data_IF_280146082315
#
_entry.id   IF_280146082315
#
_cell.length_a   1.000
_cell.length_b   1.000
_cell.length_c   1.000
_cell.angle_alpha   90.00
_cell.angle_beta   90.00
_cell.angle_gamma   90.00
#
_symmetry.space_group_name_H-M   'P 1'
#
loop_
_entity.id
_entity.type
_entity.pdbx_description
1 polymer ?
#
# COMPACT_ATOMS: atom_id res chain seq x y z
N UNK A 1 40.77 -47.43 54.56
CA UNK A 1 39.55 -47.86 54.03
C UNK A 1 38.42 -46.75 54.55
N UNK A 2 38.73 -46.31 55.81
CA UNK A 2 37.39 -45.36 55.99
C UNK A 2 37.71 -43.84 55.59
N UNK A 3 38.80 -44.23 55.68
CA UNK A 3 39.80 -42.24 55.74
C UNK A 3 39.66 -41.77 54.01
N UNK A 4 39.66 -43.23 53.66
CA UNK A 4 40.01 -43.26 51.64
C UNK A 4 38.35 -42.91 51.60
N UNK A 5 37.30 -43.38 51.60
CA UNK A 5 35.59 -43.32 51.46
C UNK A 5 35.00 -41.88 51.80
N UNK A 6 36.14 -41.52 53.00
CA UNK A 6 35.55 -39.73 53.45
C UNK A 6 36.12 -38.95 52.14
N UNK A 7 37.56 -38.91 51.91
CA UNK A 7 38.20 -38.67 50.91
C UNK A 7 37.46 -38.28 49.46
N UNK A 8 36.85 -39.45 49.06
CA UNK A 8 36.59 -39.80 47.90
C UNK A 8 34.94 -39.70 47.55
N UNK A 9 34.56 -39.24 48.38
CA UNK A 9 33.31 -38.46 49.07
C UNK A 9 33.29 -37.31 49.08
N UNK A 10 34.25 -36.74 49.45
CA UNK A 10 34.76 -34.79 49.60
C UNK A 10 34.99 -34.67 48.46
N UNK A 11 35.29 -34.92 47.57
CA UNK A 11 36.09 -35.10 46.69
C UNK A 11 35.00 -34.77 45.33
N UNK A 12 34.49 -35.84 45.45
CA UNK A 12 32.74 -36.55 44.36
C UNK A 12 31.72 -35.50 45.17
N UNK A 13 31.40 -35.03 45.79
CA UNK A 13 30.97 -33.58 46.55
C UNK A 13 31.33 -32.41 46.24
N UNK A 14 32.21 -31.84 46.08
CA UNK A 14 33.22 -30.57 45.82
C UNK A 14 32.98 -30.76 44.28
N UNK A 15 33.46 -31.91 43.30
CA UNK A 15 33.29 -31.84 41.88
C UNK A 15 31.66 -31.33 41.81
N UNK A 16 30.98 -31.82 42.16
CA UNK A 16 29.51 -31.96 41.94
C UNK A 16 29.01 -30.24 42.03
N UNK A 17 29.59 -29.86 43.27
CA UNK A 17 29.04 -28.27 43.76
C UNK A 17 29.78 -27.75 42.30
N UNK A 18 31.16 -27.57 42.06
CA UNK A 18 31.90 -26.82 41.56
C UNK A 18 30.29 -27.14 39.63
N UNK A 19 30.61 -28.44 39.68
CA UNK A 19 29.47 -28.31 38.15
C UNK A 19 28.11 -27.57 38.45
N UNK A 20 27.50 -27.68 39.37
CA UNK A 20 26.59 -26.86 39.63
C UNK A 20 26.81 -25.15 39.27
N UNK A 21 27.82 -25.15 40.08
CA UNK A 21 28.21 -23.36 39.89
C UNK A 21 28.75 -22.82 38.59
N UNK A 22 29.59 -23.81 37.72
CA UNK A 22 29.49 -24.03 36.32
C UNK A 22 27.95 -23.54 35.42
N UNK A 23 27.18 -24.57 35.97
CA UNK A 23 26.07 -24.49 35.25
C UNK A 23 25.10 -23.66 35.52
N UNK A 24 25.21 -23.24 36.72
CA UNK A 24 24.72 -21.46 36.96
C UNK A 24 25.17 -20.21 36.46
N UNK A 25 26.60 -20.27 36.06
CA UNK A 25 27.41 -19.28 35.89
C UNK A 25 26.88 -19.50 34.44
N UNK A 26 26.76 -20.25 33.36
CA UNK A 26 26.36 -20.40 32.32
C UNK A 26 25.31 -20.01 31.78
N UNK A 27 24.11 -20.56 32.48
CA UNK A 27 22.58 -20.08 32.55
C UNK A 27 22.47 -18.41 32.61
N UNK A 28 23.41 -17.72 33.37
CA UNK A 28 23.67 -16.29 34.05
C UNK A 28 23.88 -16.18 32.79
N UNK A 29 25.11 -16.05 32.68
CA UNK A 29 25.48 -15.44 31.11
C UNK A 29 24.58 -15.63 30.08
N UNK A 30 23.90 -16.53 29.66
CA UNK A 30 22.99 -17.12 28.19
C UNK A 30 21.40 -16.01 28.84
N UNK A 31 21.12 -16.09 30.21
CA UNK A 31 20.09 -14.92 30.68
C UNK A 31 20.37 -13.38 30.27
N UNK A 32 21.99 -12.96 30.18
CA UNK A 32 22.39 -11.67 30.38
C UNK A 32 22.50 -11.23 28.91
N UNK A 33 22.81 -12.52 27.83
CA UNK A 33 23.10 -12.18 26.73
C UNK A 33 21.70 -12.15 25.75
N UNK A 34 20.53 -12.86 26.18
CA UNK A 34 19.14 -12.58 25.74
C UNK A 34 18.38 -11.68 26.15
N UNK A 35 19.00 -11.06 27.59
CA UNK A 35 18.48 -9.92 28.20
C UNK A 35 18.91 -8.22 27.25
N UNK A 36 20.59 -9.02 26.08
CA UNK A 36 20.85 -7.80 25.99
C UNK A 36 19.25 -6.99 24.61
N UNK A 37 19.22 -5.36 24.43
CA UNK A 37 18.71 -5.06 24.00
C UNK A 37 18.89 -5.31 21.91
N UNK A 38 19.70 -5.45 21.84
CA UNK A 38 20.26 -5.95 20.17
C UNK A 38 19.85 -7.43 20.32
N UNK A 39 20.19 -8.26 21.13
CA UNK A 39 19.45 -9.49 20.89
C UNK A 39 17.92 -9.66 21.01
N UNK A 40 17.31 -8.71 21.65
CA UNK A 40 15.52 -8.72 21.98
C UNK A 40 15.85 -7.88 20.63
N UNK A 41 16.26 -7.15 19.80
CA UNK A 41 16.13 -6.85 18.68
C UNK A 41 16.03 -7.66 17.90
N UNK A 42 16.67 -8.37 17.56
CA UNK A 42 16.64 -9.44 16.74
C UNK A 42 16.08 -10.35 16.88
N UNK A 43 15.44 -10.73 18.00
CA UNK A 43 14.22 -12.11 18.22
C UNK A 43 13.02 -11.10 17.65
N UNK A 44 12.63 -9.37 18.05
CA UNK A 44 12.00 -9.48 17.20
C UNK A 44 11.50 -9.25 15.86
N UNK A 45 12.78 -9.46 15.07
CA UNK A 45 12.68 -9.41 13.63
C UNK A 45 13.20 -10.69 13.58
N UNK A 46 13.26 -12.01 13.97
CA UNK A 46 12.88 -13.88 13.88
C UNK A 46 11.36 -13.89 13.93
N UNK A 47 10.49 -13.22 15.25
CA UNK A 47 9.34 -13.20 15.36
C UNK A 47 8.27 -12.91 13.95
N UNK A 48 8.53 -11.32 13.47
CA UNK A 48 8.27 -10.94 12.29
C UNK A 48 8.63 -12.04 10.62
N UNK A 49 9.99 -12.22 10.88
CA UNK A 49 9.72 -13.42 9.46
C UNK A 49 8.80 -14.81 9.41
N UNK A 50 8.61 -15.23 11.17
CA UNK A 50 7.76 -16.08 11.14
C UNK A 50 6.38 -15.64 11.05
N UNK A 51 5.55 -15.02 11.63
CA UNK A 51 4.58 -13.92 10.96
C UNK A 51 4.34 -13.56 9.54
N UNK A 52 6.08 -13.45 8.65
CA UNK A 52 5.56 -13.58 7.30
C UNK A 52 4.95 -14.35 6.66
N UNK A 53 6.06 -15.91 7.29
CA UNK A 53 5.69 -16.79 6.56
C UNK A 53 4.16 -17.57 7.05
N UNK A 54 4.07 -17.33 7.95
CA UNK A 54 2.15 -17.64 8.23
C UNK A 54 1.48 -17.03 7.46
N UNK A 55 1.59 -15.49 7.30
CA UNK A 55 0.90 -14.89 6.41
C UNK A 55 0.63 -15.55 4.95
N UNK A 56 1.96 -16.10 4.54
CA UNK A 56 2.01 -16.26 3.03
C UNK A 56 1.18 -17.75 3.06
N UNK A 57 1.51 -18.78 4.09
CA UNK A 57 0.59 -19.72 4.14
C UNK A 57 -0.86 -19.48 4.27
N UNK A 58 -1.20 -18.92 4.93
CA UNK A 58 -2.71 -18.33 5.27
C UNK A 58 -3.18 -17.85 3.82
N UNK A 59 -2.27 -17.14 2.96
CA UNK A 59 -2.72 -16.42 1.52
C UNK A 59 -2.62 -17.71 0.63
N UNK A 60 -2.07 -18.37 0.69
CA UNK A 60 -1.84 -19.86 0.12
C UNK A 60 -3.06 -20.72 -0.13
N UNK A 61 -3.66 -20.76 1.54
CA UNK A 61 -4.88 -21.27 1.75
C UNK A 61 -5.89 -21.01 1.44
N UNK A 62 -6.06 -19.77 1.09
CA UNK A 62 -7.30 -18.81 0.97
C UNK A 62 -7.15 -18.67 -0.95
N UNK A 63 -6.13 -18.47 -1.17
CA UNK A 63 -6.14 -18.83 -2.41
C UNK A 63 -6.37 -20.47 -2.80
N UNK A 64 -6.28 -21.46 -2.67
CA UNK A 64 -6.78 -23.01 -2.68
C UNK A 64 -8.12 -22.74 -2.52
N UNK A 65 -8.96 -22.66 -1.08
CA UNK A 65 -10.62 -21.94 -0.88
C UNK A 65 -11.58 -21.40 -2.17
N UNK A 66 -10.59 -20.44 -2.75
CA UNK A 66 -11.34 -19.47 -3.47
C UNK A 66 -11.28 -20.21 -5.18
N UNK A 67 -10.02 -21.05 -5.37
CA UNK A 67 -10.25 -21.94 -6.43
C UNK A 67 -11.15 -23.08 -6.51
N UNK A 68 -10.99 -23.90 -5.22
CA UNK A 68 -12.08 -24.66 -5.05
C UNK A 68 -13.78 -24.33 -5.20
N UNK A 69 -13.79 -23.31 -4.84
CA UNK A 69 -15.42 -22.39 -5.26
C UNK A 69 -15.36 -22.22 -6.22
N UNK A 70 -14.25 -22.01 -6.97
CA UNK A 70 -14.84 -21.81 -8.81
C UNK A 70 -15.10 -22.66 -9.17
N UNK A 71 -14.52 -23.94 -9.06
CA UNK A 71 -14.80 -25.49 -9.46
C UNK A 71 -15.92 -25.70 -9.05
N UNK A 72 -16.10 -25.84 -7.86
CA UNK A 72 -17.87 -26.17 -7.63
C UNK A 72 -19.10 -25.36 -8.21
N UNK A 73 -18.48 -23.73 -8.14
CA UNK A 73 -19.35 -23.09 -9.33
C UNK A 73 -19.63 -23.74 -10.70
N UNK A 74 -18.44 -24.27 -11.08
CA UNK A 74 -17.85 -24.47 -12.85
C UNK A 74 -19.18 -25.32 -12.70
N UNK A 75 -18.67 -26.46 -11.65
CA UNK A 75 -19.33 -27.89 -11.83
C UNK A 75 -21.17 -28.00 -11.64
N UNK A 76 -21.41 -26.76 -11.13
CA UNK A 76 -23.09 -26.84 -10.99
C UNK A 76 -23.28 -25.65 -12.17
N UNK A 77 -23.06 -24.87 -12.16
CA UNK A 77 -23.35 -24.13 -13.78
C UNK A 77 -23.49 -24.91 -14.94
N UNK A 78 -22.66 -26.18 -14.89
CA UNK A 78 -22.53 -27.22 -16.27
C UNK A 78 -24.08 -28.04 -15.78
N UNK A 79 -24.10 -28.11 -14.82
CA UNK A 79 -25.37 -29.13 -14.25
C UNK A 79 -26.56 -28.87 -14.47
N UNK A 80 -26.54 -27.25 -14.25
CA UNK A 80 -27.56 -26.98 -14.97
C UNK A 80 -28.08 -26.68 -16.18
N UNK A 81 -26.63 -26.17 -17.02
CA UNK A 81 -26.60 -26.40 -18.23
C UNK A 81 -27.18 -28.08 -18.85
N UNK A 82 -26.62 -28.92 -18.42
CA UNK A 82 -26.83 -30.35 -18.88
C UNK A 82 -28.47 -30.24 -18.62
N UNK A 83 -29.36 -29.54 -17.46
CA UNK A 83 -30.51 -29.74 -17.49
C UNK A 83 -31.68 -29.10 -18.26
N UNK A 84 -30.93 -27.75 -18.38
CA UNK A 84 -31.78 -26.65 -19.53
C UNK A 84 -31.82 -27.75 -20.93
N UNK A 85 -30.73 -28.08 -21.57
CA UNK A 85 -30.65 -28.88 -22.63
C UNK A 85 -31.19 -30.37 -22.69
N UNK A 86 -31.37 -31.20 -21.91
CA UNK A 86 -32.37 -32.20 -21.00
C UNK A 86 -34.11 -31.78 -21.54
N UNK A 87 -34.20 -30.95 -21.03
CA UNK A 87 -35.80 -30.10 -21.15
C UNK A 87 -35.58 -29.37 -22.15
N UNK A 88 -34.91 -29.06 -23.27
CA UNK A 88 -35.06 -28.72 -24.91
C UNK A 88 -35.10 -30.09 -25.59
N UNK A 89 -34.41 -31.00 -25.18
CA UNK A 89 -35.06 -31.92 -25.97
C UNK A 89 -36.01 -32.66 -25.62
N UNK A 90 -36.74 -33.13 -24.58
CA UNK A 90 -38.14 -33.84 -24.17
C UNK A 90 -39.06 -32.61 -24.40
N UNK A 91 -38.79 -31.20 -24.81
CA UNK A 91 -39.88 -30.47 -25.45
C UNK A 91 -39.65 -30.38 -27.17
N UNK A 92 -38.59 -31.16 -27.66
CA UNK A 92 -38.57 -31.04 -29.19
C UNK A 92 -39.39 -32.69 -29.40
N UNK A 93 -39.00 -33.61 -28.49
CA UNK A 93 -39.47 -35.04 -28.68
C UNK A 93 -41.32 -34.85 -28.27
N UNK A 94 -41.93 -34.44 -27.57
CA UNK A 94 -43.20 -34.29 -27.19
C UNK A 94 -43.77 -33.38 -28.82
N UNK A 95 -42.97 -32.27 -29.04
CA UNK A 95 -43.24 -31.69 -30.40
C UNK A 95 -43.47 -32.68 -31.71
N UNK A 96 -42.26 -33.26 -31.82
CA UNK A 96 -42.03 -34.45 -32.63
C UNK A 96 -43.08 -35.92 -32.44
N UNK A 97 -43.34 -36.30 -31.44
CA UNK A 97 -44.80 -36.63 -30.91
C UNK A 97 -46.27 -36.11 -32.01
N UNK A 98 -46.36 -35.17 -31.33
CA UNK A 98 -47.61 -34.08 -31.29
C UNK A 98 -48.10 -33.89 -33.15
N UNK A 99 -46.30 -33.49 -33.58
CA UNK A 99 -46.60 -33.63 -35.14
C UNK A 99 -46.90 -34.81 -35.98
N UNK A 100 -46.28 -35.80 -35.79
CA UNK A 100 -46.75 -37.43 -36.12
C UNK A 100 -48.41 -37.38 -35.92
N UNK A 101 -48.65 -37.23 -34.25
CA UNK A 101 -49.88 -37.37 -34.15
C UNK A 101 -50.71 -36.56 -35.04
N UNK A 102 -50.46 -35.31 -35.55
CA UNK A 102 -51.54 -34.30 -36.64
C UNK A 102 -51.26 -34.90 -37.84
N UNK A 103 -50.31 -35.34 -38.40
CA UNK A 103 -50.08 -36.28 -39.82
C UNK A 103 -51.08 -37.20 -39.98
N UNK A 104 -51.38 -38.03 -39.03
CA UNK A 104 -51.50 -39.61 -39.17
C UNK A 104 -52.84 -39.29 -38.85
N UNK A 105 -53.81 -37.96 -37.85
CA UNK A 105 -54.98 -37.76 -38.30
C UNK A 105 -55.07 -36.74 -39.16
N UNK A 106 -54.67 -36.25 -39.97
CA UNK A 106 -54.38 -35.33 -41.23
C UNK A 106 -54.57 -36.08 -42.23
N UNK A 107 -54.00 -38.08 -42.24
CA UNK A 107 -54.00 -38.31 -43.27
C UNK A 107 -55.31 -39.17 -43.06
N UNK A 108 -55.98 -39.94 -41.63
CA UNK A 108 -57.14 -40.86 -41.49
C UNK A 108 -58.10 -39.72 -41.97
N UNK A 109 -58.21 -38.16 -41.89
CA UNK A 109 -58.75 -37.25 -42.65
C UNK A 109 -59.20 -37.07 -43.92
N UNK A 110 -58.32 -37.76 -45.27
CA UNK A 110 -57.97 -37.79 -45.85
C UNK A 110 -58.99 -38.94 -46.57
N UNK A 111 -58.82 -39.89 -45.87
CA UNK A 111 -58.96 -41.60 -46.14
C UNK A 111 -60.40 -41.01 -45.71
N UNK A 112 -61.22 -40.65 -44.96
CA UNK A 112 -62.67 -40.68 -44.71
C UNK A 112 -62.89 -39.42 -46.32
N UNK A 113 -62.28 -38.86 -46.20
CA UNK A 113 -62.63 -37.74 -47.38
C UNK A 113 -62.82 -38.55 -48.65
N UNK A 114 -61.96 -39.55 -49.29
CA UNK A 114 -61.56 -40.41 -50.10
C UNK A 114 -63.01 -41.88 -50.14
N UNK A 115 -62.97 -42.20 -48.98
CA UNK A 115 -64.58 -43.04 -48.57
C UNK A 115 -65.92 -42.26 -49.04
N UNK A 116 -65.95 -41.48 -48.78
CA UNK A 116 -67.47 -40.33 -48.84
C UNK A 116 -67.38 -39.80 -50.10
N UNK A 117 -66.17 -39.40 -50.89
CA UNK A 117 -66.30 -39.57 -52.21
C UNK A 117 -66.88 -40.35 -52.86
N UNK A 118 -66.13 -41.52 -52.88
CA UNK A 118 -66.56 -43.21 -53.17
C UNK A 118 -68.02 -43.29 -52.86
N UNK A 119 -68.57 -43.22 -51.72
CA UNK A 119 -70.23 -43.34 -51.35
C UNK A 119 -70.68 -42.10 -52.30
N UNK A 120 -70.33 -40.72 -52.68
CA UNK A 120 -71.09 -40.24 -53.12
C UNK A 120 -71.47 -40.56 -54.70
N UNK A 121 -69.88 -41.27 -55.48
CA UNK A 121 -70.33 -41.57 -56.55
C UNK A 121 -71.29 -42.43 -56.75
N UNK A 122 -71.03 -43.75 -56.13
CA UNK A 122 -71.88 -44.81 -55.34
C UNK A 122 -73.43 -44.58 -55.35
N UNK A 123 -73.97 -42.91 -55.07
CA UNK A 123 -75.04 -42.09 -55.14
C UNK A 123 -75.48 -41.86 -56.28
N UNK A 124 -74.43 -41.42 -56.65
CA UNK A 124 -74.50 -40.99 -58.60
C UNK A 124 -74.55 -41.79 -59.82
N UNK A 125 -74.31 -43.31 -59.30
CA UNK A 125 -74.04 -43.99 -60.40
C UNK A 125 -75.83 -44.86 -60.04
N UNK A 126 -76.27 -45.22 -58.41
CA UNK A 126 -77.88 -45.75 -58.51
C UNK A 126 -78.66 -44.50 -58.79
N UNK A 127 -78.08 -43.17 -58.79
CA UNK A 127 -78.99 -42.31 -59.02
C UNK A 127 -79.49 -42.14 -60.64
N UNK A 128 -78.49 -42.91 -61.44
CA UNK A 128 -78.84 -43.23 -63.13
C UNK A 128 -78.83 -44.56 -63.30
N UNK A 129 -78.72 -45.69 -62.34
CA UNK A 129 -78.94 -46.83 -62.80
C UNK A 129 -80.54 -47.19 -62.51
N UNK A 130 -81.37 -46.31 -61.30
CA UNK A 130 -82.36 -45.82 -61.31
C UNK A 130 -83.11 -45.10 -62.54
N UNK A 131 -82.36 -43.99 -62.72
CA UNK A 131 -82.48 -43.22 -63.85
C UNK A 131 -82.79 -43.88 -65.69
N UNK A 132 -82.07 -44.76 -65.43
CA UNK A 132 -82.07 -45.54 -66.97
C UNK A 132 -83.44 -46.28 -66.70
N UNK A 133 -83.95 -47.22 -65.35
CA UNK A 133 -84.77 -48.36 -65.34
C UNK A 133 -86.09 -47.47 -64.85
N UNK A 134 -85.90 -45.84 -64.39
CA UNK A 134 -87.37 -44.85 -64.71
C UNK A 134 -88.04 -44.74 -66.27
N UNK A 135 -87.11 -44.21 -66.65
CA UNK A 135 -87.35 -44.12 -68.11
C UNK A 135 -87.39 -45.65 -69.43
N UNK A 136 -86.74 -46.55 -68.54
CA UNK A 136 -87.19 -48.27 -69.27
C UNK A 136 -88.63 -48.55 -68.92
N UNK A 137 -89.23 -47.86 -67.61
CA UNK A 137 -90.31 -48.33 -67.48
C UNK A 137 -91.58 -47.66 -67.73
N UNK A 138 -91.17 -46.41 -67.94
CA UNK A 138 -92.44 -45.75 -68.76
C UNK A 138 -91.67 -46.10 -70.03
N UNK A 139 -90.78 -46.01 -70.87
CA UNK A 139 -90.97 -47.31 -72.07
C UNK A 139 -91.49 -48.78 -72.69
N UNK A 140 -91.68 -49.15 -71.26
CA UNK A 140 -92.43 -50.45 -71.10
C UNK A 140 -93.76 -49.90 -70.91
N UNK A 141 -94.26 -48.68 -70.79
CA UNK A 141 -95.42 -48.08 -70.94
C UNK A 141 -95.80 -47.02 -72.77
N UNK A 142 -94.10 -46.76 -73.57
CA UNK A 142 -94.03 -46.58 -74.92
C UNK A 142 -93.89 -47.95 -75.87
N UNK A 143 -94.12 -49.28 -75.18
CA UNK A 143 -95.27 -49.80 -75.26
C UNK A 143 -96.34 -50.15 -74.21
N UNK A 144 -97.77 -50.71 -74.75
CA UNK A 144 -98.82 -50.01 -73.80
C UNK A 144 -99.53 -48.54 -73.67
N UNK A 145 -99.00 -47.46 -74.48
CA UNK A 145 -99.49 -46.20 -74.81
C UNK A 145 -98.69 -45.71 -76.93
N UNK A 146 -97.71 -46.25 -77.68
CA UNK A 146 -97.38 -47.43 -78.59
C UNK A 146 -97.50 -48.97 -78.40
N UNK A 147 -98.27 -49.88 -77.01
CA UNK A 147 -98.64 -51.16 -77.42
C UNK A 147 -100.48 -51.72 -76.96
N UNK A 148 -101.65 -50.78 -76.70
CA UNK A 148 -103.31 -50.94 -76.58
C UNK A 148 -104.19 -50.49 -77.91
N UNK A 149 -103.84 -48.53 -78.22
CA UNK A 149 -105.16 -48.05 -79.50
C UNK A 149 -105.71 -48.66 -80.76
N UNK A 150 -104.27 -49.35 -81.58
CA UNK A 150 -104.66 -50.34 -82.72
C UNK A 150 -105.86 -50.93 -82.40
N UNK A 151 -106.19 -51.77 -81.22
CA UNK A 151 -106.75 -53.01 -80.68
C UNK A 151 -108.76 -51.99 -81.16
N UNK A 152 -108.83 -51.16 -80.90
CA UNK A 152 -109.64 -50.35 -81.27
C UNK A 152 -109.64 -50.18 -82.79
N UNK A 153 -108.76 -49.56 -83.64
CA UNK A 153 -108.38 -49.73 -84.87
C UNK A 153 -108.74 -51.42 -85.68
N UNK A 154 -107.90 -51.95 -86.17
CA UNK A 154 -108.56 -53.09 -86.79
C UNK A 154 -110.33 -54.14 -85.69
N UNK A 155 -110.33 -53.80 -84.17
CA UNK A 155 -111.69 -53.98 -83.89
C UNK A 155 -112.70 -53.21 -84.78
N UNK A 156 -112.38 -51.93 -84.98
CA UNK A 156 -113.03 -51.00 -85.77
C UNK A 156 -113.07 -51.39 -87.65
N UNK A 157 -112.04 -51.77 -88.01
CA UNK A 157 -111.85 -52.41 -89.30
C UNK A 157 -112.77 -54.42 -89.00
N UNK A 158 -113.19 -54.26 -87.79
CA UNK A 158 -113.81 -55.48 -87.94
C UNK A 158 -115.23 -55.41 -88.03
N UNK A 159 -115.62 -54.47 -87.68
CA UNK A 159 -116.79 -54.01 -87.70
C UNK A 159 -117.15 -53.35 -88.88
N UNK A 160 -116.45 -52.39 -89.59
CA UNK A 160 -116.60 -52.37 -91.31
C UNK A 160 -116.23 -53.28 -91.70
N UNK A 161 -115.51 -54.54 -91.77
CA UNK A 161 -115.71 -55.63 -92.75
C UNK A 161 -116.96 -56.66 -92.71
N UNK A 162 -117.31 -56.50 -91.27
CA UNK A 162 -118.93 -57.11 -91.00
C UNK A 162 -119.87 -56.22 -91.47
N UNK A 163 -119.50 -54.94 -91.37
CA UNK A 163 -121.01 -54.10 -91.99
C UNK A 163 -121.15 -53.88 -93.92
N UNK A 164 -119.78 -54.27 -94.37
CA UNK A 164 -119.55 -54.73 -95.61
C UNK A 164 -120.12 -55.81 -95.98
N UNK A 165 -119.95 -57.33 -95.16
CA UNK A 165 -120.65 -57.82 -95.17
C UNK A 165 -122.37 -57.47 -95.38
N UNK A 166 -122.60 -57.18 -94.46
CA UNK A 166 -124.06 -56.95 -94.26
C UNK A 166 -124.71 -56.33 -95.84
N UNK A 167 -123.76 -55.31 -96.27
CA UNK A 167 -124.58 -54.69 -97.23
C UNK A 167 -124.13 -55.89 -98.28
N UNK A 168 -123.09 -56.67 -98.37
CA UNK A 168 -122.62 -57.43 -99.80
C UNK A 168 -124.10 -58.60 -99.45
N UNK A 169 -124.72 -58.98 -98.33
CA UNK A 169 -125.77 -60.09 -97.84
C UNK A 169 -126.99 -59.35 -98.69
N UNK A 170 -127.15 -58.24 -97.96
CA UNK A 170 -128.66 -57.61 -98.60
C UNK A 170 -128.83 -57.79 -100.24
N UNK A 171 -127.42 -56.87 -100.85
CA UNK A 171 -127.47 -57.14 -102.34
C UNK A 171 -127.22 -58.48 -103.18
N UNK A 172 -126.83 -59.42 -102.02
CA UNK A 172 -126.82 -60.77 -102.56
C UNK A 172 -128.22 -61.30 -102.76
N UNK A 173 -128.83 -61.22 -101.22
CA UNK A 173 -130.42 -61.37 -101.02
C UNK A 173 -131.52 -60.27 -102.04
N UNK A 174 -130.52 -59.51 -102.88
CA UNK A 174 -131.46 -58.48 -103.57
C UNK A 174 -131.52 -59.04 -105.49
N UNK A 175 -129.79 -59.81 -105.87
CA UNK A 175 -130.10 -60.29 -106.57
C UNK A 175 -130.40 -61.43 -106.79
N UNK A 176 -130.19 -61.92 -105.65
CA UNK A 176 -131.19 -63.42 -105.51
C UNK A 176 -132.35 -62.94 -103.99
N UNK A 177 -132.93 -61.70 -105.16
CA UNK A 177 -134.01 -61.06 -105.38
C UNK A 177 -135.15 -60.94 -106.52
N UNK A 178 -134.21 -61.19 -107.48
CA UNK A 178 -134.81 -61.72 -109.07
C UNK A 178 -134.00 -63.45 -109.11
N UNK A 179 -133.00 -63.74 -108.21
CA UNK A 179 -133.38 -64.43 -106.87
C UNK A 179 -134.39 -63.94 -106.33
N UNK A 180 -134.34 -63.85 -104.53
CA UNK A 180 -135.42 -63.62 -103.04
C UNK A 180 -135.91 -64.65 -102.64
N UNK A 181 -135.61 -65.89 -102.74
CA UNK A 181 -134.95 -66.14 -103.43
C UNK A 181 -132.85 -66.02 -102.67
N UNK A 182 -131.75 -65.30 -101.75
CA UNK A 182 -129.78 -64.99 -100.53
C UNK A 182 -128.52 -64.80 -99.01
N UNK A 183 -126.32 -63.91 -98.45
CA UNK A 183 -124.43 -63.55 -97.37
C UNK A 183 -123.35 -63.07 -95.86
N UNK A 184 -121.61 -63.06 -94.90
CA UNK A 184 -119.87 -62.41 -93.98
C UNK A 184 -118.56 -60.99 -92.56
N UNK A 185 -117.07 -60.74 -91.64
CA UNK A 185 -115.27 -60.05 -89.93
C UNK A 185 -113.83 -58.76 -89.49
N UNK A 186 -112.96 -58.52 -88.28
CA UNK A 186 -110.77 -57.97 -87.17
C UNK A 186 -109.35 -57.13 -85.49
N UNK A 187 -108.12 -56.14 -84.75
CA UNK A 187 -106.98 -55.36 -83.77
C UNK A 187 -104.99 -54.11 -82.34
N UNK A 188 -103.92 -53.08 -81.44
CA UNK A 188 -102.59 -52.08 -80.21
C UNK A 188 -101.50 -50.38 -79.47
N UNK A 189 -99.91 -49.61 -78.08
CA UNK A 189 -99.22 -47.91 -76.88
C UNK A 189 -97.26 -46.31 -75.51
N UNK A 190 -96.14 -45.06 -74.01
CA UNK A 190 -94.57 -43.95 -72.63
C UNK A 190 -93.01 -42.33 -70.97
N UNK A 191 -91.24 -41.26 -70.00
CA UNK A 191 -89.81 -39.95 -68.68
C UNK A 191 -87.91 -39.28 -66.67
N UNK A 192 -86.43 -37.88 -65.74
CA UNK A 192 -85.47 -37.40 -64.00
C UNK A 192 -83.13 -35.47 -62.90
N UNK A 193 -82.04 -34.87 -61.10
CA UNK A 193 -80.24 -33.63 -59.80
C UNK A 193 -78.62 -32.11 -58.18
N UNK A 194 -77.14 -31.66 -56.96
CA UNK A 194 -75.55 -29.99 -55.66
C UNK A 194 -73.50 -28.66 -53.77
N UNK A 195 -71.97 -28.34 -53.05
CA UNK A 195 -70.91 -27.07 -51.35
C UNK A 195 -68.83 -26.07 -49.57
N UNK A 196 -67.42 -25.00 -48.51
CA UNK A 196 -65.62 -23.93 -46.96
C UNK A 196 -64.24 -22.47 -45.19
N UNK A 197 -62.92 -21.85 -44.28
CA UNK A 197 -61.53 -20.49 -43.20
C UNK A 197 -59.53 -19.43 -40.98
N UNK A 198 -57.93 -18.63 -40.20
CA UNK A 198 -56.73 -17.22 -38.90
C UNK A 198 -54.49 -16.42 -36.98
N UNK A 199 -53.44 -15.18 -35.38
CA UNK A 199 -52.14 -14.22 -34.31
C UNK A 199 -49.65 -13.33 -32.97
N UNK A 200 -48.72 -12.15 -31.30
CA UNK A 200 -46.85 -11.38 -30.29
C UNK A 200 -45.37 -9.83 -28.15
N UNK A 201 -43.78 -9.19 -27.13
CA UNK A 201 -42.61 -7.84 -25.83
C UNK A 201 -40.81 -7.28 -23.72
N UNK A 202 -41.02 -7.33 -22.33
CA UNK A 202 -39.99 -6.49 -20.88
C UNK A 202 -38.51 -6.15 -20.35
N UNK A 203 -37.48 -6.86 -20.03
CA UNK A 203 -36.50 -6.10 -18.55
C UNK A 203 -35.41 -5.41 -18.22
N UNK A 204 -34.47 -4.91 -18.86
CA UNK A 204 -32.87 -3.90 -18.68
C UNK A 204 -32.97 -2.35 -18.36
N UNK A 205 -34.27 -2.46 -17.82
CA UNK A 205 -34.59 -0.45 -17.25
C UNK A 205 -34.59 -0.66 -15.68
N UNK A 206 -35.43 -1.77 -15.02
CA UNK A 206 -35.33 -1.72 -13.59
C UNK A 206 -33.67 -1.82 -12.88
N UNK A 207 -32.76 -2.87 -13.15
CA UNK A 207 -31.30 -2.82 -12.79
C UNK A 207 -31.26 -1.29 -12.52
N UNK A 208 -31.36 -0.05 -13.22
CA UNK A 208 -30.78 0.92 -13.26
C UNK A 208 -31.65 1.39 -12.49
N UNK A 209 -32.70 1.18 -11.72
CA UNK A 209 -33.28 1.97 -10.79
C UNK A 209 -33.55 1.83 -9.97
N UNK A 210 -32.85 0.04 -9.41
CA UNK A 210 -32.92 -0.21 -7.69
C UNK A 210 -31.26 -0.06 -7.09
N UNK A 211 -30.34 -0.12 -7.81
CA UNK A 211 -28.71 -0.18 -6.98
C UNK A 211 -28.66 1.05 -6.78
N UNK A 212 -28.72 2.05 -7.01
CA UNK A 212 -28.52 3.67 -6.68
C UNK A 212 -29.48 4.05 -5.64
N UNK A 213 -30.76 3.94 -5.95
CA UNK A 213 -32.14 4.89 -5.42
C UNK A 213 -32.58 5.00 -3.70
N UNK A 214 -31.49 3.10 -3.37
CA UNK A 214 -32.21 3.05 -1.98
C UNK A 214 -31.09 2.05 -1.51
N UNK A 215 -30.68 2.23 -0.89
CA UNK A 215 -29.52 1.66 0.34
C UNK A 215 -28.94 2.93 1.08
N UNK A 216 -27.99 3.84 0.53
CA UNK A 216 -27.31 5.29 1.01
C UNK A 216 -28.20 6.23 1.57
N UNK A 217 -29.11 5.98 2.44
CA UNK A 217 -29.38 6.92 3.50
C UNK A 217 -29.99 8.22 3.01
N UNK A 218 -31.54 8.46 3.01
CA UNK A 218 -32.09 9.75 3.66
C UNK A 218 -32.25 9.66 5.09
N UNK A 219 -31.28 9.00 5.55
CA UNK A 219 -31.34 8.77 7.07
C UNK A 219 -29.73 9.01 7.28
N UNK A 220 -28.98 9.48 6.83
CA UNK A 220 -28.02 10.63 7.14
C UNK A 220 -27.90 12.04 6.72
N UNK A 221 -29.51 12.31 7.03
CA UNK A 221 -30.29 12.41 7.76
C UNK A 221 -30.02 13.04 9.15
N UNK A 222 -29.94 14.62 9.23
CA UNK A 222 -30.14 15.62 10.41
C UNK A 222 -29.52 15.31 11.21
N UNK A 223 -28.18 15.43 11.60
CA UNK A 223 -27.79 15.37 12.50
C UNK A 223 -26.13 15.65 12.94
N UNK A 224 -26.14 16.48 11.49
CA UNK A 224 -24.79 17.26 11.36
C UNK A 224 -24.56 18.60 11.31
N UNK A 225 -26.16 19.37 11.24
CA UNK A 225 -26.41 20.99 10.81
C UNK A 225 -26.00 21.19 12.50
N UNK A 226 -25.30 22.07 12.66
CA UNK A 226 -24.54 22.90 13.54
C UNK A 226 -24.06 21.59 14.99
N UNK A 227 -22.97 21.23 14.64
CA UNK A 227 -21.87 21.34 15.20
C UNK A 227 -20.57 22.34 14.31
N UNK A 228 -21.29 23.35 13.96
CA UNK A 228 -21.30 24.69 14.83
C UNK A 228 -19.47 25.13 14.59
N UNK A 229 -20.14 26.45 14.57
CA UNK A 229 -18.60 27.30 14.47
C UNK A 229 -18.25 27.31 15.84
N UNK A 230 -16.99 27.64 16.37
CA UNK A 230 -16.16 28.58 17.30
C UNK A 230 -15.69 26.84 17.56
N UNK A 231 -14.05 27.40 16.83
CA UNK A 231 -12.97 28.16 17.63
C UNK A 231 -12.63 28.33 15.96
N UNK A 232 -12.56 29.80 15.73
CA UNK A 232 -11.49 30.63 16.25
C UNK A 232 -10.11 30.23 16.17
N UNK A 233 -8.98 31.07 16.04
CA UNK A 233 -7.93 31.73 16.08
C UNK A 233 -6.83 31.12 17.47
N UNK A 234 -6.10 31.86 17.10
CA UNK A 234 -4.86 31.23 17.89
C UNK A 234 -4.05 30.01 17.49
N UNK A 235 -2.86 30.06 17.15
CA UNK A 235 -2.16 30.64 17.89
C UNK A 235 -0.86 31.65 16.98
N UNK A 236 -0.72 32.72 17.23
CA UNK A 236 0.37 33.39 17.42
C UNK A 236 0.60 33.48 18.91
N UNK A 237 2.46 33.24 18.67
CA UNK A 237 2.87 33.21 20.14
C UNK A 237 2.81 31.51 20.79
N UNK A 238 4.00 30.90 20.37
CA UNK A 238 4.47 29.96 21.45
C UNK A 238 5.58 29.51 21.05
N UNK A 239 6.59 29.85 20.64
CA UNK A 239 8.20 29.34 20.43
C UNK A 239 8.86 30.50 20.53
N UNK A 240 8.44 31.86 21.04
CA UNK A 240 9.85 33.37 21.30
C UNK A 240 10.42 32.17 22.49
N UNK A 241 12.32 32.46 22.62
CA UNK A 241 12.89 31.76 23.53
C UNK A 241 13.18 30.69 22.54
N UNK A 242 14.27 29.84 22.31
CA UNK A 242 15.66 31.04 22.68
C UNK A 242 16.37 31.39 21.16
N UNK A 243 16.91 33.02 21.12
CA UNK A 243 18.18 33.13 20.55
C UNK A 243 18.44 34.47 20.81
N UNK A 244 18.78 34.85 21.82
CA UNK A 244 19.04 36.59 22.29
C UNK A 244 20.81 36.39 22.12
N UNK A 245 21.12 37.77 21.51
CA UNK A 245 22.46 37.88 21.65
C UNK A 245 22.81 39.20 20.44
N UNK A 246 22.39 40.43 20.73
CA UNK A 246 23.73 41.71 21.26
C UNK A 246 24.27 42.24 20.00
N UNK A 247 23.99 42.96 19.33
CA UNK A 247 25.34 43.70 18.82
C UNK A 247 25.38 45.25 18.40
N UNK A 248 26.02 46.18 19.63
CA UNK A 248 26.87 47.17 19.68
C UNK A 248 25.95 48.78 19.27
N UNK A 249 26.50 49.67 20.12
CA UNK A 249 26.01 51.40 20.20
C UNK A 249 27.34 51.66 20.70
N UNK A 250 27.30 53.31 20.48
CA UNK A 250 28.28 54.11 21.58
C UNK A 250 29.44 55.28 21.56
N UNK A 251 29.85 56.17 21.87
CA UNK A 251 30.73 56.79 21.70
C UNK A 251 31.01 58.44 21.16
N UNK A 252 31.42 59.54 21.66
CA UNK A 252 31.98 61.10 21.99
C UNK A 252 32.12 61.61 22.84
N UNK A 253 33.45 62.87 23.14
CA UNK A 253 33.63 64.02 24.14
C UNK A 253 35.08 63.97 24.60
N UNK A 254 35.11 65.84 24.45
CA UNK A 254 36.18 66.45 25.74
C UNK A 254 37.56 66.02 25.41
N UNK A 255 38.34 67.06 25.91
CA UNK A 255 38.24 68.02 27.13
C UNK A 255 40.08 68.51 27.17
N UNK A 256 40.06 70.06 27.99
CA UNK A 256 41.47 71.30 28.02
C UNK A 256 41.84 71.44 29.68
N UNK A 257 42.94 72.48 29.65
CA UNK A 257 43.54 73.36 29.73
C UNK A 257 44.78 73.11 31.52
N UNK A 258 45.17 73.98 32.15
CA UNK A 258 45.89 74.33 32.83
C UNK A 258 47.12 75.71 33.11
N UNK A 259 47.39 76.30 34.02
CA UNK A 259 48.18 77.62 33.76
C UNK A 259 49.06 78.20 35.22
N UNK A 260 50.25 78.76 34.67
CA UNK A 260 50.47 80.31 35.65
C UNK A 260 51.58 80.44 36.47
N UNK A 261 52.53 81.20 36.94
CA UNK A 261 53.65 81.42 38.49
C UNK A 261 54.14 82.84 38.15
N UNK A 262 55.12 82.82 39.49
CA UNK A 262 55.61 84.11 39.69
C UNK A 262 56.37 84.88 40.65
N UNK A 263 57.79 85.61 40.65
CA UNK A 263 58.40 86.68 41.63
C UNK A 263 59.40 85.68 43.02
N UNK A 264 60.37 86.57 42.84
CA UNK A 264 61.35 86.75 44.06
C UNK A 264 62.64 87.93 44.09
N UNK A 265 62.83 88.19 45.31
CA UNK A 265 64.54 89.01 45.65
C UNK A 265 64.51 88.85 47.27
N UNK A 266 66.29 89.44 47.70
CA UNK A 266 66.70 89.69 48.58
C UNK A 266 68.17 90.35 49.01
N UNK A 267 68.85 90.99 49.94
CA UNK A 267 70.21 90.33 50.50
C UNK A 267 70.76 91.46 51.68
N UNK A 268 71.51 91.83 51.27
CA UNK A 268 73.31 92.14 52.09
C UNK A 268 73.91 93.02 53.21
N UNK A 269 74.19 93.35 53.78
CA UNK A 269 74.83 94.69 54.48
C UNK A 269 76.40 94.59 55.44
N UNK A 270 76.96 95.31 56.44
CA UNK A 270 78.03 95.75 57.10
C UNK A 270 79.43 94.81 57.85
N UNK A 271 80.20 94.17 56.76
CA UNK A 271 80.51 93.01 56.79
C UNK A 271 82.62 92.87 56.90
N UNK A 272 83.37 93.86 57.07
CA UNK A 272 84.25 93.50 57.03
C UNK A 272 85.56 93.33 57.65
N UNK A 273 85.79 94.21 59.06
CA UNK A 273 86.80 94.52 59.85
C UNK A 273 86.71 92.61 60.85
N UNK A 274 85.57 92.50 60.58
CA UNK A 274 85.50 91.06 61.26
C UNK A 274 86.20 89.72 60.47
N UNK A 275 87.28 90.07 59.74
CA UNK A 275 88.23 88.80 58.64
C UNK A 275 89.07 88.55 59.53
N UNK A 276 89.81 89.66 59.70
CA UNK A 276 91.26 89.22 59.63
C UNK A 276 91.84 88.61 60.91
N UNK A 277 91.00 88.72 62.39
CA UNK A 277 91.51 88.34 63.89
C UNK A 277 90.71 86.72 62.76
N UNK A 278 89.58 86.37 62.28
CA UNK A 278 88.80 85.10 62.07
C UNK A 278 89.54 84.37 60.87
N UNK A 279 90.36 85.27 60.11
CA UNK A 279 91.40 84.50 58.86
C UNK A 279 92.81 83.43 59.71
N UNK A 280 93.09 83.75 60.72
CA UNK A 280 94.17 82.74 61.24
C UNK A 280 93.56 82.01 62.09
N UNK A 281 92.96 82.12 62.90
CA UNK A 281 92.12 81.44 64.05
C UNK A 281 91.43 80.15 63.27
N UNK A 282 90.52 80.53 61.53
CA UNK A 282 90.32 79.99 61.07
C UNK A 282 91.28 79.43 59.78
N UNK A 283 92.49 79.87 60.18
CA UNK A 283 93.53 78.76 59.49
C UNK A 283 94.04 77.24 60.21
N UNK A 284 94.09 77.71 61.48
CA UNK A 284 94.34 76.60 62.30
C UNK A 284 92.87 75.38 62.24
N UNK A 285 91.86 76.18 62.21
CA UNK A 285 90.54 75.91 62.37
C UNK A 285 90.06 75.00 61.16
N UNK A 286 90.61 75.45 59.69
CA UNK A 286 90.62 75.18 58.71
C UNK A 286 91.49 73.64 58.37
N UNK A 287 92.29 73.69 58.81
CA UNK A 287 93.39 72.16 58.96
C UNK A 287 92.90 71.18 59.45
N UNK A 288 92.01 71.89 60.84
CA UNK A 288 91.53 70.66 61.42
C UNK A 288 90.02 70.34 61.23
N UNK A 289 89.26 71.11 60.70
CA UNK A 289 88.27 71.08 59.03
C UNK A 289 88.11 70.24 58.44
N UNK A 290 89.64 70.60 57.38
CA UNK A 290 89.94 69.36 56.43
C UNK A 290 90.19 68.09 56.57
N UNK A 291 90.95 68.29 58.12
CA UNK A 291 91.47 66.71 58.55
C UNK A 291 90.26 65.72 58.74
N UNK A 292 89.18 66.69 59.65
CA UNK A 292 87.65 66.28 59.75
C UNK A 292 87.09 65.75 58.70
N UNK A 293 87.12 66.46 57.36
CA UNK A 293 86.42 66.63 56.57
C UNK A 293 86.73 65.52 55.68
N UNK A 294 88.09 65.38 55.74
CA UNK A 294 88.87 63.87 54.94
C UNK A 294 88.55 63.02 55.38
N UNK A 295 88.49 63.12 56.85
CA UNK A 295 88.21 61.91 57.65
C UNK A 295 86.37 61.61 57.69
N UNK A 296 85.87 62.18 57.75
CA UNK A 296 84.51 62.38 57.29
C UNK A 296 83.93 62.05 55.49
N UNK A 297 84.95 62.02 55.11
CA UNK A 297 84.44 61.98 53.11
C UNK A 297 85.38 60.30 53.26
N UNK A 298 86.03 60.01 54.02
CA UNK A 298 86.89 59.14 54.24
C UNK A 298 85.68 57.73 54.48
N UNK A 299 85.00 57.92 55.72
CA UNK A 299 83.77 57.40 56.23
C UNK A 299 82.85 57.17 55.35
N UNK A 300 82.48 58.15 54.40
CA UNK A 300 81.55 58.03 53.91
C UNK A 300 81.76 57.30 52.43
N UNK A 301 82.95 57.17 52.45
CA UNK A 301 83.15 55.97 50.93
C UNK A 301 83.50 54.73 51.46
N UNK A 302 83.91 54.55 52.80
CA UNK A 302 83.63 53.10 53.26
C UNK A 302 82.24 53.09 53.50
N UNK A 303 80.87 53.46 54.04
CA UNK A 303 79.82 53.54 53.94
C UNK A 303 79.42 53.29 52.49
N UNK A 304 79.22 54.51 52.06
CA UNK A 304 79.25 53.74 50.55
C UNK A 304 79.48 52.02 49.79
N UNK A 305 80.60 52.17 49.82
CA UNK A 305 81.33 50.63 49.60
C UNK A 305 80.81 49.68 50.59
N UNK A 306 80.25 49.66 51.88
CA UNK A 306 79.43 48.68 53.01
C UNK A 306 78.33 48.83 52.32
N UNK A 307 77.52 50.36 52.13
CA UNK A 307 76.39 49.90 51.19
C UNK A 307 75.92 49.21 49.89
N UNK A 308 77.41 49.83 48.98
CA UNK A 308 76.85 48.73 48.15
C UNK A 308 77.40 47.79 48.33
N UNK A 309 78.07 46.45 48.63
CA UNK A 309 78.30 45.55 49.16
C UNK A 309 76.95 45.11 49.47
N UNK A 310 76.77 45.41 50.99
CA UNK A 310 75.38 45.10 51.40
C UNK A 310 74.00 45.35 50.22
N UNK A 311 74.45 45.94 49.26
CA UNK A 311 72.57 46.05 48.26
C UNK A 311 72.76 44.54 47.14
N UNK A 312 74.27 44.39 47.18
CA UNK A 312 74.77 43.05 46.02
C UNK A 312 74.72 41.83 46.87
N UNK A 313 74.79 41.76 48.13
CA UNK A 313 74.52 40.29 48.66
C UNK A 313 72.87 40.39 48.84
N UNK A 314 72.23 41.28 49.45
CA UNK A 314 70.93 41.86 49.22
C UNK A 314 70.16 41.34 47.78
N UNK A 315 70.63 41.26 46.65
CA UNK A 315 70.50 41.33 45.09
C UNK A 315 70.64 39.59 45.29
N UNK A 316 71.84 39.16 45.45
CA UNK A 316 72.09 37.45 45.66
C UNK A 316 71.22 36.89 46.32
N UNK A 317 70.78 36.76 47.68
CA UNK A 317 70.07 36.31 48.13
C UNK A 317 68.78 36.74 47.57
N UNK A 318 68.57 37.37 46.98
CA UNK A 318 66.97 37.42 46.01
C UNK A 318 67.08 36.13 45.25
N UNK A 319 68.28 36.68 44.03
CA UNK A 319 68.35 35.79 42.95
C UNK A 319 68.56 34.09 43.60
N UNK A 320 68.77 34.04 44.00
CA UNK A 320 69.09 32.72 45.32
C UNK A 320 67.64 32.23 45.45
N UNK A 321 66.91 32.84 45.92
CA UNK A 321 65.83 32.93 46.31
C UNK A 321 64.52 32.12 45.52
N UNK A 322 64.90 32.99 44.30
CA UNK A 322 64.11 33.17 42.90
C UNK A 322 64.32 31.66 42.41
N UNK A 323 65.63 31.91 42.03
CA UNK A 323 66.01 30.39 41.54
C UNK A 323 65.77 28.87 42.13
N UNK A 324 65.72 29.08 43.58
CA UNK A 324 65.26 27.89 44.24
C UNK A 324 63.45 27.81 44.19
N UNK A 325 62.81 28.76 43.64
CA UNK A 325 61.31 28.85 43.75
C UNK A 325 60.62 28.42 41.90
N UNK A 326 61.57 28.98 41.37
CA UNK A 326 61.70 28.42 39.96
C UNK A 326 61.87 27.03 39.88
N UNK A 327 63.01 26.29 40.78
CA UNK A 327 63.35 24.97 40.26
C UNK A 327 62.05 24.01 41.44
N UNK A 328 61.78 24.33 42.14
CA UNK A 328 60.48 23.88 43.16
C UNK A 328 59.38 23.89 41.93
N UNK A 329 58.83 24.91 41.20
CA UNK A 329 57.91 25.16 40.32
C UNK A 329 58.29 23.93 39.13
N UNK A 330 59.46 24.40 38.58
CA UNK A 330 59.63 23.24 37.56
C UNK A 330 59.55 21.77 37.81
N UNK A 331 60.11 21.57 38.89
CA UNK A 331 59.71 20.05 39.39
C UNK A 331 58.69 19.85 39.36
N UNK A 332 57.74 20.38 40.06
CA UNK A 332 56.00 19.78 40.34
C UNK A 332 55.18 20.35 38.98
N UNK A 333 55.79 20.88 37.99
CA UNK A 333 55.33 21.00 36.55
C UNK A 333 55.62 19.87 35.72
N UNK A 334 57.39 19.13 36.35
CA UNK A 334 57.52 17.46 35.92
C UNK A 334 56.36 16.78 36.15
N UNK A 335 56.35 16.83 37.84
CA UNK A 335 55.28 15.66 38.30
C UNK A 335 54.08 15.50 37.21
N UNK A 336 53.58 17.18 37.29
CA UNK A 336 52.12 17.57 37.09
C UNK A 336 51.98 16.59 35.58
N UNK A 337 52.71 16.62 34.57
CA UNK A 337 53.10 16.53 33.15
C UNK A 337 53.25 14.76 33.59
N UNK A 338 53.95 14.22 34.09
CA UNK A 338 53.88 12.52 34.27
C UNK A 338 52.79 12.35 34.68
N UNK A 339 52.47 12.71 35.82
CA UNK A 339 51.10 12.09 36.27
C UNK A 339 50.04 12.58 35.14
N UNK A 340 49.65 13.63 34.45
CA UNK A 340 48.63 13.71 33.41
C UNK A 340 48.84 12.66 32.08
N UNK A 341 50.14 12.52 32.03
CA UNK A 341 50.48 11.22 30.82
C UNK A 341 50.48 9.84 31.81
N UNK A 342 50.41 9.06 33.01
CA UNK A 342 50.13 8.06 32.99
C UNK A 342 48.50 8.01 33.44
N UNK A 343 47.80 9.19 33.63
CA UNK A 343 46.35 9.11 33.71
C UNK A 343 45.46 8.97 32.04
N UNK A 344 46.56 9.58 31.32
CA UNK A 344 46.00 9.69 29.77
C UNK A 344 46.33 7.79 29.29
N UNK A 345 47.28 7.22 29.71
CA UNK A 345 47.44 6.17 29.79
C UNK A 345 46.74 5.11 30.03
N UNK A 346 46.03 5.31 30.93
CA UNK A 346 45.48 4.27 31.98
C UNK A 346 43.75 4.43 31.34
N UNK A 347 43.72 6.06 30.79
CA UNK A 347 42.47 5.90 30.00
C UNK A 347 42.59 5.22 28.49
N UNK A 348 43.48 5.29 27.76
CA UNK A 348 43.67 4.33 26.80
C UNK A 348 43.91 3.08 26.53
N UNK A 349 44.26 2.69 28.13
CA UNK A 349 44.38 0.95 27.93
C UNK A 349 43.12 0.42 28.71
N UNK A 350 42.20 1.57 29.35
CA UNK A 350 40.94 1.65 29.82
C UNK A 350 39.91 1.42 28.54
N UNK A 351 40.02 2.53 27.38
CA UNK A 351 39.35 2.85 26.20
C UNK A 351 39.70 1.25 25.28
N UNK A 352 41.09 1.04 25.42
CA UNK A 352 41.23 -0.18 24.64
C UNK A 352 40.51 -1.46 25.26
N UNK A 353 40.72 -2.08 26.34
CA UNK A 353 39.71 -2.95 27.05
C UNK A 353 38.68 -3.46 26.71
N UNK A 354 37.53 -1.88 27.07
CA UNK A 354 36.50 -1.56 26.69
C UNK A 354 36.00 -1.83 25.23
N UNK A 355 37.28 -1.53 24.48
CA UNK A 355 36.87 -1.77 22.93
C UNK A 355 36.75 -3.25 22.71
N UNK A 356 37.79 -4.11 23.11
CA UNK A 356 37.85 -5.65 22.74
C UNK A 356 36.71 -6.02 23.74
N UNK A 357 36.60 -5.93 24.61
CA UNK A 357 34.99 -6.50 25.28
C UNK A 357 33.67 -6.48 24.35
N UNK A 358 33.69 -5.51 23.44
CA UNK A 358 32.85 -4.64 22.83
C UNK A 358 33.24 -5.58 21.35
N UNK A 359 34.07 -6.18 20.85
CA UNK A 359 34.60 -6.63 19.93
C UNK A 359 34.24 -8.49 20.25
N UNK A 360 34.53 -8.77 21.63
CA UNK A 360 33.92 -10.50 21.63
C UNK A 360 32.39 -10.21 21.87
N UNK A 361 31.42 -9.70 22.56
CA UNK A 361 30.30 -9.19 22.06
C UNK A 361 29.53 -9.29 20.89
N UNK A 362 30.17 -8.25 19.82
CA UNK A 362 29.47 -8.18 18.86
C UNK A 362 29.61 -9.66 17.82
N UNK A 363 31.04 -10.27 17.82
CA UNK A 363 31.31 -11.23 17.45
C UNK A 363 30.62 -12.69 18.18
N UNK A 364 30.47 -12.94 19.43
CA UNK A 364 29.36 -13.50 20.10
C UNK A 364 27.94 -13.22 19.12
N UNK A 365 27.34 -12.09 19.47
CA UNK A 365 26.25 -11.78 18.48
C UNK A 365 26.40 -12.07 17.20
N UNK A 366 27.08 -12.17 15.86
CA UNK A 366 27.57 -12.47 14.68
C UNK A 366 27.07 -13.48 14.89
N UNK A 367 28.56 -14.76 15.53
CA UNK A 367 28.04 -16.36 15.34
C UNK A 367 26.56 -16.40 15.71
N UNK A 368 25.61 -16.31 16.94
CA UNK A 368 24.69 -16.30 17.03
C UNK A 368 23.91 -15.96 16.09
N UNK A 369 23.08 -14.70 15.22
CA UNK A 369 22.57 -14.57 14.23
C UNK A 369 22.73 -15.10 13.46
N UNK A 370 23.69 -16.05 12.56
CA UNK A 370 24.44 -16.03 11.65
C UNK A 370 23.68 -17.89 11.88
N UNK A 371 23.64 -18.31 12.84
CA UNK A 371 22.84 -19.98 12.82
C UNK A 371 22.01 -19.92 12.63
N UNK A 372 21.10 -18.06 13.77
CA UNK A 372 19.39 -18.05 13.22
C UNK A 372 19.12 -17.97 11.68
N UNK A 373 19.91 -17.29 10.98
CA UNK A 373 20.09 -16.78 9.97
C UNK A 373 19.86 -18.19 8.83
N UNK A 374 21.09 -18.67 9.08
CA UNK A 374 20.73 -20.29 8.24
C UNK A 374 19.48 -21.14 8.79
N UNK A 375 19.35 -21.66 9.95
CA UNK A 375 17.87 -22.45 10.21
C UNK A 375 16.41 -21.08 9.67
N UNK A 376 16.55 -19.83 9.74
CA UNK A 376 15.29 -19.25 8.80
C UNK A 376 15.59 -19.34 7.30
N UNK A 377 16.79 -19.43 6.52
CA UNK A 377 16.89 -19.63 5.49
C UNK A 377 16.37 -21.23 5.41
N UNK A 378 16.80 -22.24 5.86
CA UNK A 378 16.58 -23.44 5.67
C UNK A 378 14.93 -24.23 6.19
N UNK A 379 14.35 -23.05 6.94
CA UNK A 379 12.98 -23.19 7.07
C UNK A 379 11.85 -22.40 5.81
N UNK A 380 12.69 -21.74 4.86
CA UNK A 380 11.93 -21.19 3.61
C UNK A 380 11.19 -20.24 4.53
N UNK A 381 11.97 -19.17 5.44
CA UNK A 381 11.79 -17.56 5.84
C UNK A 381 12.20 -16.26 5.07
N UNK A 382 11.73 -15.67 5.21
CA UNK A 382 11.87 -14.45 4.91
C UNK A 382 13.06 -13.64 5.43
N UNK A 383 14.27 -14.09 4.95
CA UNK A 383 15.72 -13.50 6.04
C UNK A 383 15.82 -12.25 5.80
N UNK A 384 15.08 -11.03 5.53
CA UNK A 384 15.63 -9.99 5.02
C UNK A 384 15.50 -8.88 6.10
N UNK A 385 14.34 -9.11 7.58
CA UNK A 385 14.49 -8.43 8.77
C UNK A 385 15.33 -8.94 9.27
N UNK A 386 16.01 -10.32 9.51
CA UNK A 386 17.06 -10.80 10.20
C UNK A 386 18.57 -10.08 9.89
N UNK A 387 18.34 -10.41 8.69
CA UNK A 387 19.87 -9.41 7.95
C UNK A 387 20.07 -8.21 8.44
N UNK A 388 18.61 -7.55 8.45
CA UNK A 388 18.77 -5.82 8.21
C UNK A 388 19.02 -5.88 10.13
N UNK A 389 18.57 -6.62 10.99
CA UNK A 389 18.44 -6.58 12.67
C UNK A 389 20.27 -6.80 12.87
N UNK A 390 20.88 -8.00 12.40
CA UNK A 390 22.17 -8.10 12.34
C UNK A 390 23.07 -7.29 11.88
N UNK A 391 22.82 -6.44 10.67
CA UNK A 391 23.82 -5.74 10.56
C UNK A 391 23.56 -4.28 10.76
N UNK A 392 23.17 -4.21 11.65
CA UNK A 392 22.69 -2.63 12.29
C UNK A 392 23.56 -2.10 13.43
N UNK A 393 24.58 -2.57 13.40
CA UNK A 393 25.76 -2.09 14.79
C UNK A 393 25.33 -2.37 16.12
N UNK A 394 25.96 -2.81 17.19
CA UNK A 394 25.45 -2.78 18.39
C UNK A 394 25.22 -0.87 18.71
N UNK A 395 25.93 -0.45 18.43
CA UNK A 395 25.60 1.64 18.49
C UNK A 395 24.21 1.33 17.78
N UNK A 396 23.56 2.14 17.80
CA UNK A 396 22.07 1.94 17.68
C UNK A 396 21.83 3.26 16.30
N UNK A 397 23.05 3.34 15.89
CA UNK A 397 23.39 5.09 15.11
C UNK A 397 21.95 4.93 14.01
N UNK A 398 21.50 5.70 13.67
CA UNK A 398 20.81 5.88 12.10
C UNK A 398 21.34 6.49 11.55
N UNK A 399 22.89 6.97 10.86
CA UNK A 399 23.85 6.91 10.44
C UNK A 399 24.22 6.76 9.45
N UNK A 400 24.89 6.88 8.48
CA UNK A 400 26.36 5.78 8.06
C UNK A 400 26.67 5.26 8.34
N UNK A 401 27.52 4.10 8.23
CA UNK A 401 28.55 3.60 8.88
C UNK A 401 30.63 4.14 8.36
N UNK A 402 31.03 4.76 9.08
CA UNK A 402 32.02 5.22 8.91
C UNK A 402 33.20 4.51 9.86
N UNK A 403 33.94 4.40 9.18
CA UNK A 403 35.43 3.61 9.96
C UNK A 403 34.43 2.24 10.74
N UNK A 404 33.55 1.59 10.81
CA UNK A 404 33.13 0.63 11.85
C UNK A 404 31.94 0.97 12.33
N UNK A 405 32.41 2.21 13.03
CA UNK A 405 31.21 2.88 14.23
C UNK A 405 29.65 3.51 12.98
N UNK A 406 28.54 3.65 13.78
CA UNK A 406 27.91 3.66 12.83
C UNK A 406 27.51 5.17 13.80
N UNK A 407 27.48 6.14 13.35
CA UNK A 407 27.11 7.61 14.08
C UNK A 407 26.19 7.86 14.43
N UNK A 408 25.06 8.24 15.21
CA UNK A 408 24.20 9.02 15.12
C UNK A 408 24.85 10.07 14.80
N UNK A 409 23.44 11.23 14.09
CA UNK A 409 23.74 12.88 13.12
C UNK A 409 24.04 13.54 14.38
N UNK A 410 24.02 13.75 15.85
CA UNK A 410 24.21 14.33 16.91
C UNK A 410 24.84 14.07 17.74
N UNK A 411 26.10 14.69 17.82
CA UNK A 411 26.71 14.97 18.81
C UNK A 411 27.76 15.86 18.50
N UNK A 412 27.82 17.29 18.63
CA UNK A 412 28.82 18.58 18.40
C UNK A 412 29.87 17.70 19.97
N UNK A 413 31.06 17.11 19.29
CA UNK A 413 32.22 16.91 20.15
C UNK A 413 32.56 18.83 20.32
N UNK A 414 33.51 18.81 21.15
CA UNK A 414 33.98 20.68 20.84
C UNK A 414 34.88 20.84 19.84
N UNK A 415 35.76 19.54 19.45
CA UNK A 415 36.36 19.65 18.24
C UNK A 415 35.48 19.74 16.52
N UNK A 416 35.41 21.09 16.49
CA UNK A 416 34.73 21.73 15.55
C UNK A 416 35.26 21.19 13.89
N UNK A 417 36.70 20.04 13.70
CA UNK A 417 37.24 19.70 12.73
C UNK A 417 36.68 18.89 11.53
N UNK A 418 35.36 18.10 12.24
CA UNK A 418 34.81 17.10 11.78
C UNK A 418 33.56 17.29 10.90
N UNK A 419 33.04 18.57 10.63
CA UNK A 419 31.55 18.56 9.83
C UNK A 419 31.82 18.21 8.99
N UNK A 420 31.24 17.86 8.19
CA UNK A 420 31.03 17.74 6.29
C UNK A 420 31.00 18.80 5.90
N UNK A 421 32.13 19.57 5.53
CA UNK A 421 32.40 21.04 4.97
C UNK A 421 31.61 21.28 3.38
N UNK A 422 30.56 21.03 3.46
CA UNK A 422 29.40 21.45 2.13
C UNK A 422 29.85 22.58 1.36
N UNK A 423 31.35 23.21 1.32
CA UNK A 423 31.81 24.39 0.16
C UNK A 423 31.89 23.40 -1.00
N UNK A 424 30.91 23.32 -1.93
CA UNK A 424 30.90 23.19 -3.55
C UNK A 424 32.43 23.74 -4.08
N UNK A 425 32.94 23.72 -4.94
CA UNK A 425 34.23 23.83 -5.70
C UNK A 425 33.46 25.17 -6.48
N UNK A 426 32.19 25.44 -6.68
CA UNK A 426 31.92 26.74 -7.05
C UNK A 426 31.35 27.75 -5.87
N UNK A 427 31.52 27.52 -4.99
CA UNK A 427 31.91 28.33 -3.72
C UNK A 427 33.14 28.96 -3.44
N UNK A 428 34.28 27.60 -3.45
CA UNK A 428 35.39 27.62 -3.13
C UNK A 428 35.74 29.34 -4.35
N UNK A 429 35.52 28.93 -5.60
CA UNK A 429 36.22 29.59 -6.81
C UNK A 429 35.22 31.32 -6.33
N UNK A 430 34.12 31.22 -6.38
CA UNK A 430 33.13 32.30 -5.43
C UNK A 430 34.07 33.36 -4.44
N UNK A 431 34.51 32.62 -3.82
CA UNK A 431 35.54 32.86 -2.58
C UNK A 431 36.83 33.56 -3.07
N UNK A 432 37.52 32.91 -4.23
CA UNK A 432 38.39 33.04 -4.43
C UNK A 432 37.95 34.69 -5.80
N UNK A 433 36.76 34.45 -6.57
CA UNK A 433 36.88 36.00 -7.46
C UNK A 433 35.84 37.25 -6.60
N UNK A 434 35.93 37.11 -5.35
CA UNK A 434 35.24 38.29 -4.66
C UNK A 434 36.49 38.27 -3.08
N UNK A 435 37.08 37.76 -2.72
CA UNK A 435 38.18 37.14 -1.70
C UNK A 435 39.73 37.88 -2.57
N UNK A 436 39.46 38.61 -2.89
CA UNK A 436 41.36 39.04 -3.31
C UNK A 436 41.25 40.49 -3.27
N UNK A 437 39.88 41.05 -2.63
CA UNK A 437 39.84 42.77 -2.67
C UNK A 437 39.85 43.47 -1.39
N UNK A 438 39.37 42.78 -0.36
CA UNK A 438 39.65 43.57 0.80
C UNK A 438 40.46 43.51 2.11
N UNK A 439 42.10 42.71 1.86
CA UNK A 439 42.65 42.57 3.27
C UNK A 439 43.43 43.62 3.38
N UNK A 440 42.41 44.90 3.54
CA UNK A 440 43.18 45.66 4.73
C UNK A 440 42.97 45.61 6.13
N UNK A 441 43.81 45.51 6.97
CA UNK A 441 43.93 45.54 8.00
C UNK A 441 43.34 46.73 8.69
N UNK A 442 41.95 46.28 8.78
CA UNK A 442 40.98 46.72 9.59
C UNK A 442 41.09 47.10 11.31
N UNK A 443 42.23 47.26 12.10
CA UNK A 443 42.52 47.62 13.28
C UNK A 443 41.70 48.86 14.24
N UNK A 444 40.48 48.31 14.08
CA UNK A 444 39.78 49.60 15.01
C UNK A 444 39.40 49.03 16.40
N UNK A 445 40.80 49.13 17.63
CA UNK A 445 39.99 48.50 18.52
C UNK A 445 38.70 48.49 19.62
N UNK A 446 37.70 47.86 19.69
CA UNK A 446 36.75 47.97 20.59
C UNK A 446 37.00 47.66 22.17
N UNK A 447 37.82 49.34 22.47
CA UNK A 447 38.10 49.18 23.90
C UNK A 447 36.75 49.55 24.54
N UNK A 448 36.07 48.57 25.60
CA UNK A 448 35.24 48.70 26.36
C UNK A 448 35.76 49.21 28.06
N UNK A 449 35.40 50.50 28.19
CA UNK A 449 35.58 50.79 29.53
C UNK A 449 34.21 49.94 30.39
N UNK A 450 34.27 50.03 32.05
CA UNK A 450 33.62 49.83 33.01
C UNK A 450 32.75 50.56 33.05
#
# INVERSE_FOLDING_TARGET
>A
MEMESVSVERNGRSKGLQRQREEALAKAICQQFYQSDRVKQFHRALLHTEALKERDDQMNQKWRMINAAKEETRKCMADVRCKELEAVEQQREKLRQQNIQKKAYGDFVKEQMKEQKLRNQRKAEKEKDVEECRQLCEQNEREKIILKQQQNEKKMNARKAHMEHLSATSTIRALESQKQEMKEERRRLFDMERETLMMRKNEKMIERRRVVQRYKEVVVGRLATEMQEKASKEEKLNAKIVAESTAKCEAKLDCERNENNEKNMAMLTAITKHREYKHTEQEMMAKGEEQSARDILNAGIEDDRFHWEMQQLKAEEKEEKRSYMDNILRHQMAERRVKSSLLQKERMDYDNKYAELIGEEEDQFQHYTTGVISAAKEANRNTLPLLRAANKGMWCGVGPITGGMRTDYLAPSANYDKIPNYVSTTVKDLKKLYGAANDQPAARRLDFIW
#
